data_IF_774137437635
#
_entry.id   IF_774137437635
#
_cell.length_a   1.000
_cell.length_b   1.000
_cell.length_c   1.000
_cell.angle_alpha   90.00
_cell.angle_beta   90.00
_cell.angle_gamma   90.00
#
_symmetry.space_group_name_H-M   'P 1'
#
loop_
_entity.id
_entity.type
_entity.pdbx_description
1 polymer ?
#
# COMPACT_ATOMS: atom_id res chain seq x y z
N UNK A 1 -21.60 21.95 -9.59
CA UNK A 1 -21.23 20.22 -10.20
C UNK A 1 -20.81 18.96 -9.85
N UNK A 2 -21.40 17.96 -10.11
CA UNK A 2 -21.81 16.63 -9.85
C UNK A 2 -20.58 15.99 -10.43
N UNK A 3 -19.46 16.46 -9.76
CA UNK A 3 -18.75 15.04 -10.08
C UNK A 3 -18.82 13.92 -9.49
N UNK A 4 -18.25 13.21 -10.22
CA UNK A 4 -18.32 12.14 -10.60
C UNK A 4 -17.48 11.16 -9.11
N UNK A 5 -17.16 11.57 -8.79
CA UNK A 5 -15.74 11.41 -7.94
C UNK A 5 -15.72 12.65 -6.70
N UNK A 6 -15.79 12.39 -5.72
CA UNK A 6 -15.58 13.76 -4.58
C UNK A 6 -14.33 12.76 -3.23
N UNK A 7 -13.75 14.13 -2.85
CA UNK A 7 -12.60 13.55 -1.65
C UNK A 7 -13.42 14.14 -0.32
N UNK A 8 -13.42 13.36 0.50
CA UNK A 8 -13.66 13.01 1.94
C UNK A 8 -12.71 12.88 2.67
N UNK A 9 -12.21 13.36 3.80
CA UNK A 9 -11.37 12.81 4.94
C UNK A 9 -10.35 12.33 4.30
N UNK A 10 -9.84 12.74 3.24
CA UNK A 10 -8.54 11.86 2.61
C UNK A 10 -9.22 10.54 1.67
N UNK A 11 -10.48 9.50 1.57
CA UNK A 11 -10.78 9.19 0.94
C UNK A 11 -11.21 9.80 -0.40
N UNK A 12 -11.42 8.63 -1.61
CA UNK A 12 -12.32 9.13 -2.49
C UNK A 12 -13.55 8.15 -2.67
N UNK A 13 -14.89 9.05 -2.63
CA UNK A 13 -16.44 8.69 -2.86
C UNK A 13 -16.43 8.89 -4.18
N UNK A 14 -17.26 7.56 -4.68
CA UNK A 14 -17.79 7.62 -6.05
C UNK A 14 -18.92 7.33 -6.06
N UNK A 15 -19.72 8.14 -7.18
CA UNK A 15 -21.25 8.32 -7.14
C UNK A 15 -21.64 7.08 -7.38
N UNK A 16 -20.73 6.19 -7.67
CA UNK A 16 -21.47 4.60 -8.33
C UNK A 16 -21.55 3.50 -7.64
N UNK A 17 -20.37 4.05 -6.20
CA UNK A 17 -20.36 3.55 -4.72
C UNK A 17 -19.56 2.41 -5.13
N UNK A 18 -18.34 2.29 -5.89
CA UNK A 18 -17.19 1.78 -6.58
C UNK A 18 -15.95 2.41 -5.81
N UNK A 19 -14.99 1.58 -5.26
CA UNK A 19 -14.07 1.49 -4.40
C UNK A 19 -12.67 1.97 -5.28
N UNK A 20 -12.73 1.16 -5.85
CA UNK A 20 -11.34 1.30 -7.19
C UNK A 20 -10.61 2.68 -6.97
N UNK A 21 -11.33 3.66 -7.10
CA UNK A 21 -10.27 5.00 -6.92
C UNK A 21 -9.49 5.41 -5.69
N UNK A 22 -10.66 4.88 -4.84
CA UNK A 22 -10.06 5.23 -2.97
C UNK A 22 -9.15 4.02 -3.12
N UNK A 23 -9.15 2.92 -3.65
CA UNK A 23 -7.74 1.64 -3.50
C UNK A 23 -7.03 2.05 -4.15
N UNK A 24 -6.86 2.93 -5.41
CA UNK A 24 -6.02 3.43 -5.83
C UNK A 24 -5.44 4.50 -5.38
N UNK A 25 -6.06 5.73 -4.61
CA UNK A 25 -5.39 6.38 -3.95
C UNK A 25 -4.51 5.97 -2.69
N UNK A 26 -5.36 5.38 -1.58
CA UNK A 26 -4.44 4.63 -0.93
C UNK A 26 -3.35 3.70 -1.30
N UNK A 27 -3.22 3.19 -2.16
CA UNK A 27 -1.53 2.70 -2.52
C UNK A 27 -1.11 3.65 -3.12
N UNK A 28 -1.35 4.41 -3.77
CA UNK A 28 -0.37 5.48 -4.21
C UNK A 28 -0.34 6.44 -3.00
N UNK A 29 -0.76 6.72 -1.75
CA UNK A 29 -0.49 7.13 -0.31
C UNK A 29 0.31 6.65 -0.07
N UNK A 30 0.15 4.57 0.07
CA UNK A 30 1.49 3.77 0.92
C UNK A 30 2.34 3.90 -0.07
N UNK A 31 2.73 3.95 -1.16
CA UNK A 31 4.09 4.39 -1.59
C UNK A 31 4.86 5.89 -1.31
N UNK A 32 3.98 6.73 -1.10
CA UNK A 32 4.60 7.82 -0.81
C UNK A 32 5.00 7.89 0.14
N UNK A 33 4.51 7.30 1.07
CA UNK A 33 4.88 7.01 2.96
C UNK A 33 6.16 6.11 2.89
N UNK A 34 5.91 5.08 2.12
CA UNK A 34 7.14 4.21 1.53
C UNK A 34 8.44 4.94 1.01
N UNK A 35 8.30 5.93 0.06
CA UNK A 35 9.52 6.65 -0.68
C UNK A 35 9.67 7.94 0.67
N UNK A 36 9.07 7.93 1.27
CA UNK A 36 9.57 9.11 2.64
C UNK A 36 10.20 7.95 3.90
N UNK A 37 9.94 6.92 3.66
CA UNK A 37 10.71 6.06 4.79
C UNK A 37 11.88 5.48 4.02
N UNK A 38 12.29 5.66 2.80
CA UNK A 38 13.72 4.95 1.95
C UNK A 38 14.85 5.23 2.16
N UNK A 39 15.35 6.45 3.12
CA UNK A 39 15.93 6.36 4.01
C UNK A 39 16.31 5.07 5.01
N UNK A 40 15.52 4.28 6.02
CA UNK A 40 15.56 3.48 6.65
C UNK A 40 15.15 2.01 5.79
N UNK A 41 14.11 1.99 4.96
CA UNK A 41 13.59 1.12 4.18
C UNK A 41 14.76 0.38 3.41
N UNK A 42 15.16 1.70 3.27
CA UNK A 42 16.43 0.62 1.70
C UNK A 42 17.71 0.65 2.44
N UNK A 43 18.28 0.93 3.58
CA UNK A 43 19.78 0.91 3.85
C UNK A 43 20.01 -0.51 4.80
N UNK A 44 21.12 -0.64 3.51
CA UNK A 44 21.77 -2.25 4.11
C UNK A 44 21.91 -2.17 5.41
N UNK A 45 22.19 -1.41 5.85
CA UNK A 45 22.70 -1.17 7.93
C UNK A 45 22.02 -1.41 8.88
N UNK A 46 20.59 -1.46 8.01
CA UNK A 46 19.66 -1.25 9.10
C UNK A 46 19.02 -3.19 9.24
N UNK A 47 18.73 -3.67 10.42
CA UNK A 47 18.37 -4.71 10.71
C UNK A 47 16.59 -4.82 10.16
N UNK A 48 16.25 -6.35 9.21
CA UNK A 48 15.12 -5.88 8.66
C UNK A 48 14.23 -6.22 9.88
N UNK A 49 14.49 -6.48 10.85
CA UNK A 49 13.26 -6.51 12.09
C UNK A 49 12.84 -5.08 12.37
N UNK A 50 13.73 -4.08 11.71
CA UNK A 50 13.45 -3.01 12.50
C UNK A 50 13.02 -2.07 11.25
N UNK A 51 13.20 -2.64 10.04
CA UNK A 51 12.73 -2.22 8.52
C UNK A 51 10.73 -2.43 8.72
N UNK A 52 10.75 -3.86 9.21
CA UNK A 52 9.50 -4.41 9.43
C UNK A 52 8.64 -3.75 10.35
N UNK A 53 9.04 -3.12 11.43
CA UNK A 53 8.41 -2.36 12.03
C UNK A 53 8.43 -0.51 11.94
N UNK A 54 9.32 -0.80 11.20
CA UNK A 54 9.07 0.74 10.36
C UNK A 54 7.59 1.32 9.24
N UNK A 55 7.54 -0.01 8.60
CA UNK A 55 6.70 -0.31 7.51
C UNK A 55 5.28 -0.09 7.71
N UNK A 56 5.52 -1.59 8.90
CA UNK A 56 4.13 -1.43 9.79
C UNK A 56 3.20 -0.13 10.75
N UNK A 57 4.11 0.64 10.73
CA UNK A 57 4.02 1.91 11.54
C UNK A 57 3.71 2.69 10.85
N UNK A 58 4.36 3.22 9.61
CA UNK A 58 4.26 4.24 8.81
C UNK A 58 3.67 4.15 7.57
N UNK A 59 3.70 2.87 6.87
CA UNK A 59 3.37 2.29 5.49
C UNK A 59 2.00 1.64 5.24
N UNK A 60 1.80 1.19 5.99
CA UNK A 60 0.77 0.17 6.60
C UNK A 60 -0.65 0.70 6.67
N UNK A 61 -0.76 1.60 7.87
CA UNK A 61 -1.81 2.68 7.93
C UNK A 61 -2.14 3.60 6.99
N UNK A 62 -1.24 3.28 6.46
CA UNK A 62 -1.28 4.57 5.17
C UNK A 62 -2.10 3.78 3.95
N UNK A 63 -1.93 2.67 3.74
CA UNK A 63 -2.48 1.66 2.84
C UNK A 63 -3.66 1.16 3.36
N UNK A 64 -3.87 0.89 4.70
CA UNK A 64 -5.37 0.19 4.96
C UNK A 64 -6.17 1.68 5.39
N UNK A 65 -5.95 2.59 5.38
CA UNK A 65 -6.60 3.49 5.91
C UNK A 65 -8.07 3.47 4.85
N UNK A 66 -9.30 3.87 5.85
CA UNK A 66 -10.54 3.56 5.18
C UNK A 66 -11.52 2.15 4.80
N UNK A 67 -10.34 1.04 4.99
CA UNK A 67 -10.24 -0.42 4.52
C UNK A 67 -11.56 -1.17 5.43
N UNK A 68 -12.21 -0.75 6.72
CA UNK A 68 -13.14 -1.19 7.49
C UNK A 68 -14.45 -0.96 6.78
N UNK A 69 -14.08 0.49 6.02
CA UNK A 69 -15.64 0.82 5.29
C UNK A 69 -15.98 0.23 4.06
N UNK A 70 -14.40 -0.35 3.58
CA UNK A 70 -14.85 -0.50 2.08
C UNK A 70 -15.29 -2.24 1.76
N UNK A 71 -16.49 -2.02 0.63
CA UNK A 71 -17.46 -3.44 0.49
C UNK A 71 -16.52 -3.78 -0.91
N UNK A 72 -15.15 -4.64 0.11
CA UNK A 72 -14.00 -5.38 -0.46
C UNK A 72 -14.61 -6.27 -2.19
N UNK A 73 -13.91 -6.53 -3.03
CA UNK A 73 -14.29 -7.61 -3.57
C UNK A 73 -12.68 -8.08 -3.88
N UNK A 74 -12.56 -9.45 -3.75
CA UNK A 74 -11.24 -10.45 -4.17
C UNK A 74 -10.34 -9.91 -5.04
N UNK A 75 -10.26 -9.05 -5.85
CA UNK A 75 -10.20 -7.89 -6.92
C UNK A 75 -8.92 -7.28 -6.41
N UNK A 76 -9.57 -6.52 -5.43
CA UNK A 76 -9.48 -5.03 -4.82
C UNK A 76 -8.50 -5.93 -3.57
N UNK A 77 -8.60 -6.68 -2.95
CA UNK A 77 -7.05 -7.19 -2.17
C UNK A 77 -6.35 -7.81 -2.57
N UNK A 78 -6.67 -7.93 -4.04
CA UNK A 78 -5.53 -8.76 -4.73
C UNK A 78 -4.52 -7.36 -4.92
N UNK A 79 -5.31 -6.67 -5.44
CA UNK A 79 -4.09 -5.08 -6.05
C UNK A 79 -3.63 -5.16 -4.59
N UNK A 80 -3.87 -4.83 -3.52
CA UNK A 80 -3.44 -4.50 -1.95
C UNK A 80 -2.37 -5.27 -2.49
N UNK A 81 -2.59 -6.78 -2.21
CA UNK A 81 -1.45 -7.72 -1.74
C UNK A 81 0.01 -7.54 -2.48
N UNK A 82 -0.76 -7.17 -3.84
CA UNK A 82 -0.06 -6.99 -5.29
C UNK A 82 1.47 -5.87 -4.62
N UNK A 83 0.74 -4.46 -3.96
CA UNK A 83 1.18 -3.34 -3.96
C UNK A 83 2.25 -4.01 -2.59
N UNK A 84 1.69 -4.03 -1.73
CA UNK A 84 2.21 -4.94 0.03
C UNK A 84 3.58 -5.83 -0.44
N UNK A 85 3.24 -6.59 -1.17
CA UNK A 85 4.33 -7.45 -1.45
C UNK A 85 5.51 -6.98 -2.29
N UNK A 86 5.55 -5.97 -2.84
CA UNK A 86 6.04 -5.23 -3.85
C UNK A 86 6.86 -4.69 -2.85
N UNK A 87 6.11 -3.57 -1.86
CA UNK A 87 6.78 -2.99 -1.42
C UNK A 87 7.91 -3.83 -0.40
N UNK A 88 7.04 -4.73 0.53
CA UNK A 88 7.82 -5.82 1.39
C UNK A 88 9.41 -6.52 0.62
N UNK A 89 9.12 -6.80 -0.63
CA UNK A 89 10.46 -7.25 -1.29
C UNK A 89 11.60 -6.41 -1.35
N UNK A 90 11.29 -5.14 -1.92
CA UNK A 90 11.53 -4.07 -2.17
C UNK A 90 13.04 -3.97 -0.29
N UNK A 91 12.13 -4.17 0.27
CA UNK A 91 12.70 -3.86 2.17
C UNK A 91 13.28 -4.70 1.99
N UNK A 92 13.46 -6.29 1.74
CA UNK A 92 14.38 -7.13 1.95
C UNK A 92 15.28 -7.42 0.91
N UNK A 93 15.38 -6.48 -0.09
CA UNK A 93 16.28 -6.63 -1.08
C UNK A 93 16.38 -7.47 -2.46
N UNK A 94 14.92 -8.03 -2.19
CA UNK A 94 14.66 -8.96 -3.18
C UNK A 94 13.87 -8.69 -4.27
N UNK A 95 15.13 -8.87 -5.15
CA UNK A 95 15.09 -8.60 -7.21
C UNK A 95 14.72 -9.26 -7.77
N UNK A 96 14.17 -9.60 -9.26
CA UNK A 96 13.63 -10.77 -9.95
C UNK A 96 15.19 -11.50 -10.48
N UNK A 97 15.72 -11.39 -10.07
CA UNK A 97 17.05 -12.09 -10.04
C UNK A 97 17.19 -13.45 -9.29
N UNK A 98 16.48 -13.28 -8.56
CA UNK A 98 16.63 -14.21 -7.07
C UNK A 98 15.70 -15.24 -7.28
N UNK A 99 14.43 -14.78 -7.98
CA UNK A 99 13.46 -16.04 -8.34
C UNK A 99 12.55 -16.30 -7.41
N UNK A 100 13.07 -15.49 -6.45
CA UNK A 100 11.92 -15.92 -5.27
C UNK A 100 10.84 -16.12 -4.93
N UNK A 101 9.68 -17.22 -4.91
CA UNK A 101 8.17 -16.68 -5.15
C UNK A 101 7.57 -16.44 -3.92
N UNK A 102 6.18 -15.47 -4.29
CA UNK A 102 5.41 -15.29 -2.89
C UNK A 102 4.75 -16.45 -2.79
N UNK A 103 5.30 -16.53 -1.24
CA UNK A 103 4.58 -17.54 -0.27
C UNK A 103 2.67 -17.20 -0.40
N UNK A 104 2.15 -18.43 -1.01
CA UNK A 104 0.52 -18.01 -1.01
C UNK A 104 0.02 -17.87 0.50
#
# INVERSE_FOLDING_TARGET
PRGERFRYLGSIIQTNGEIDEDINQRIKVGWQKWRNASGVLCDRRIPLRLKGKVYRMIVRPALLYGAECWSVKKSHIQRMRVAEMRMIRWICGHTRIDKIRNEV
#
